data_IF_774088329465
#
_entry.id   IF_774088329465
#
_cell.length_a   1.000
_cell.length_b   1.000
_cell.length_c   1.000
_cell.angle_alpha   90.00
_cell.angle_beta   90.00
_cell.angle_gamma   90.00
#
_symmetry.space_group_name_H-M   'P 1'
#
loop_
_entity.id
_entity.type
_entity.pdbx_description
1 polymer ?
#
# COMPACT_ATOMS: atom_id res chain seq x y z
N UNK A 1 19.72 19.75 -14.01
CA UNK A 1 18.90 19.67 -12.25
C UNK A 1 17.96 19.71 -12.15
N UNK A 2 17.19 19.31 -12.53
CA UNK A 2 16.03 19.21 -12.37
C UNK A 2 15.49 19.35 -10.72
N UNK A 3 15.12 20.93 -10.67
CA UNK A 3 14.26 20.71 -9.24
C UNK A 3 13.57 19.93 -8.60
N UNK A 4 13.25 19.76 -7.33
CA UNK A 4 12.69 18.41 -7.08
C UNK A 4 11.28 19.39 -6.08
N UNK A 5 11.53 19.85 -6.43
CA UNK A 5 10.39 21.53 -5.68
C UNK A 5 9.38 21.19 -7.28
N UNK A 6 9.69 21.13 -8.53
CA UNK A 6 8.52 21.21 -9.66
C UNK A 6 7.69 19.87 -9.79
N UNK A 7 8.22 18.28 -8.78
CA UNK A 7 7.94 17.27 -8.98
C UNK A 7 6.41 17.19 -8.05
N UNK A 8 6.49 17.89 -6.97
CA UNK A 8 5.60 17.94 -5.54
C UNK A 8 4.49 19.02 -6.37
N UNK A 9 4.37 19.28 -7.40
CA UNK A 9 3.03 19.93 -7.91
C UNK A 9 2.31 20.24 -8.79
N UNK A 10 2.56 18.68 -9.45
CA UNK A 10 2.22 17.86 -10.82
C UNK A 10 1.09 16.95 -10.37
N UNK A 11 0.32 16.75 -9.76
CA UNK A 11 -0.90 15.87 -10.02
C UNK A 11 -2.32 17.31 -10.76
N UNK A 12 -1.38 17.25 -11.91
CA UNK A 12 -2.57 18.29 -12.69
C UNK A 12 -3.74 18.01 -13.17
N UNK A 13 -4.33 19.03 -12.24
CA UNK A 13 -6.33 18.84 -12.38
C UNK A 13 -6.50 18.41 -13.33
N UNK A 14 -6.80 16.75 -13.12
CA UNK A 14 -7.27 16.17 -14.61
C UNK A 14 -8.63 16.46 -15.10
N UNK A 15 -9.31 17.53 -14.75
CA UNK A 15 -10.36 17.56 -14.96
C UNK A 15 -10.73 18.34 -16.23
N UNK A 16 -11.30 17.75 -17.40
CA UNK A 16 -11.37 18.66 -18.59
C UNK A 16 -12.00 19.49 -18.54
N UNK A 17 -11.03 20.75 -19.42
CA UNK A 17 -11.71 22.08 -19.66
C UNK A 17 -13.50 21.47 -20.52
N UNK A 18 -13.90 22.03 -20.64
CA UNK A 18 -15.27 22.14 -20.94
C UNK A 18 -16.60 20.99 -20.89
N UNK A 19 -16.53 20.46 -19.80
CA UNK A 19 -17.48 19.75 -18.70
C UNK A 19 -18.50 20.34 -18.31
N UNK A 20 -19.65 20.09 -18.54
CA UNK A 20 -21.07 20.83 -18.52
C UNK A 20 -20.57 20.65 -16.55
N UNK A 21 -21.97 21.89 -16.48
CA UNK A 21 -21.32 21.81 -14.74
C UNK A 21 -22.13 21.33 -13.45
N UNK A 22 -22.98 20.43 -14.30
CA UNK A 22 -23.72 19.10 -13.65
C UNK A 22 -22.58 17.91 -13.75
N UNK A 23 -21.55 17.57 -14.48
CA UNK A 23 -20.61 16.58 -14.38
C UNK A 23 -18.98 17.07 -13.74
N UNK A 24 -19.65 18.71 -13.25
CA UNK A 24 -18.09 18.99 -12.38
C UNK A 24 -17.88 17.85 -11.45
N UNK A 25 -18.84 17.93 -10.40
CA UNK A 25 -18.64 17.36 -9.28
C UNK A 25 -18.35 15.79 -9.51
N UNK A 26 -18.85 15.06 -10.79
CA UNK A 26 -18.75 13.74 -11.31
C UNK A 26 -17.17 13.47 -11.04
N UNK A 27 -16.58 15.00 -12.12
CA UNK A 27 -15.39 14.31 -12.33
C UNK A 27 -14.45 14.86 -11.25
N UNK A 28 -14.81 15.61 -10.61
CA UNK A 28 -14.27 16.06 -9.38
C UNK A 28 -13.95 14.67 -7.96
N UNK A 29 -15.08 13.91 -7.83
CA UNK A 29 -14.74 12.91 -7.56
C UNK A 29 -13.96 11.65 -7.81
N UNK A 30 -14.32 11.28 -9.76
CA UNK A 30 -13.44 10.44 -10.11
C UNK A 30 -11.98 10.72 -9.80
N UNK A 31 -11.42 12.41 -9.79
CA UNK A 31 -10.17 12.62 -9.49
C UNK A 31 -9.81 12.48 -8.06
N UNK A 32 -10.46 12.71 -6.89
CA UNK A 32 -10.49 12.19 -5.46
C UNK A 32 -10.40 10.76 -5.54
N UNK A 33 -11.32 10.00 -6.45
CA UNK A 33 -10.59 8.37 -6.20
C UNK A 33 -9.49 8.26 -6.97
N UNK A 34 -9.05 8.53 -7.97
CA UNK A 34 -7.81 8.44 -8.71
C UNK A 34 -6.34 9.07 -8.09
N UNK A 35 -6.57 10.16 -7.11
CA UNK A 35 -5.61 10.61 -6.24
C UNK A 35 -5.58 9.47 -4.96
N UNK A 36 -6.40 9.22 -4.66
CA UNK A 36 -6.42 8.14 -3.14
C UNK A 36 -5.82 6.64 -3.98
N UNK A 37 -5.99 6.11 -4.80
CA UNK A 37 -5.66 4.93 -5.90
C UNK A 37 -4.16 5.11 -5.49
N UNK A 38 -3.52 6.65 -6.28
CA UNK A 38 -2.39 6.46 -6.11
C UNK A 38 -1.85 6.19 -5.12
N UNK A 39 -2.27 6.89 -3.81
CA UNK A 39 -1.53 7.15 -2.47
C UNK A 39 -1.44 5.89 -2.03
N UNK A 40 -2.52 4.88 -2.17
CA UNK A 40 -3.15 3.58 -1.86
C UNK A 40 -1.97 2.72 -2.22
N UNK A 41 -2.15 2.91 -3.70
CA UNK A 41 -0.83 1.88 -4.43
C UNK A 41 0.74 2.10 -3.91
N UNK A 42 0.89 2.86 -3.42
CA UNK A 42 2.40 3.40 -3.22
C UNK A 42 2.53 3.17 -1.94
N UNK A 43 1.72 3.57 -0.88
CA UNK A 43 1.68 2.78 0.85
C UNK A 43 1.95 1.38 0.59
N UNK A 44 1.04 0.42 -0.31
CA UNK A 44 1.04 -1.00 -0.83
C UNK A 44 2.44 -1.70 -0.97
N UNK A 45 3.19 -0.40 -1.91
CA UNK A 45 4.32 -0.86 -2.39
C UNK A 45 5.00 -0.36 -1.28
N UNK A 46 5.85 0.14 -0.44
CA UNK A 46 6.50 0.77 0.70
C UNK A 46 6.07 -0.56 1.74
N UNK A 47 4.59 -0.77 1.95
CA UNK A 47 4.42 -2.20 2.97
C UNK A 47 4.86 -3.46 2.29
N UNK A 48 5.17 -3.81 0.85
CA UNK A 48 5.71 -5.10 0.35
C UNK A 48 7.52 -4.86 0.87
N UNK A 49 8.02 -3.35 0.52
CA UNK A 49 9.25 -3.40 0.60
C UNK A 49 9.82 -3.50 1.76
N UNK A 50 9.02 -3.01 3.09
CA UNK A 50 9.10 -3.42 4.34
C UNK A 50 9.19 -5.16 4.72
N UNK A 51 8.15 -5.56 4.45
CA UNK A 51 7.70 -7.37 4.70
C UNK A 51 9.00 -8.03 4.08
N UNK A 52 9.35 -7.77 2.82
CA UNK A 52 10.58 -8.31 2.21
C UNK A 52 12.05 -8.27 2.88
N UNK A 53 12.17 -6.53 3.43
CA UNK A 53 12.79 -6.80 4.61
C UNK A 53 13.24 -7.44 5.25
N UNK A 54 11.99 -7.38 5.92
CA UNK A 54 11.82 -8.69 7.09
C UNK A 54 11.88 -10.08 7.15
N UNK A 55 11.44 -10.54 5.65
CA UNK A 55 11.80 -11.83 5.57
C UNK A 55 13.32 -11.87 5.08
N UNK A 56 14.00 -10.82 4.37
CA UNK A 56 16.04 -10.93 4.73
C UNK A 56 16.11 -11.04 6.16
N UNK A 57 16.15 -10.19 6.82
CA UNK A 57 16.49 -10.00 8.43
C UNK A 57 15.94 -11.29 9.25
N UNK A 58 14.97 -11.97 9.45
CA UNK A 58 14.35 -13.01 10.01
C UNK A 58 15.43 -14.49 9.48
N UNK A 59 14.69 -14.39 8.13
CA UNK A 59 15.33 -15.58 7.20
C UNK A 59 17.29 -15.57 7.38
N UNK A 60 17.69 -14.85 6.52
CA UNK A 60 18.82 -15.31 6.56
C UNK A 60 19.94 -15.66 7.86
N UNK A 61 19.66 -15.28 9.11
CA UNK A 61 19.91 -15.05 10.22
C UNK A 61 19.73 -16.32 10.77
N UNK A 62 18.32 -17.09 10.36
CA UNK A 62 17.79 -18.27 11.17
C UNK A 62 18.72 -19.11 10.27
N UNK A 63 18.88 -19.24 9.19
CA UNK A 63 19.17 -20.36 8.51
C UNK A 63 20.86 -20.18 8.73
N UNK A 64 21.53 -19.16 8.72
CA UNK A 64 23.37 -19.15 9.23
C UNK A 64 23.26 -19.96 10.47
N UNK A 65 22.37 -19.20 11.81
CA UNK A 65 22.48 -19.84 13.40
C UNK A 65 22.33 -21.56 13.30
N UNK A 66 21.13 -21.82 12.47
CA UNK A 66 20.76 -23.06 12.57
C UNK A 66 21.63 -24.23 11.59
N UNK A 67 22.56 -23.59 10.27
CA UNK A 67 23.81 -24.25 10.42
C UNK A 67 24.56 -24.33 11.01
N UNK A 68 25.34 -23.65 11.90
CA UNK A 68 26.23 -23.43 12.85
C UNK A 68 25.43 -24.14 14.02
N UNK A 69 24.90 -24.10 14.27
CA UNK A 69 24.28 -24.85 15.66
C UNK A 69 24.56 -26.30 15.18
N UNK A 70 23.48 -26.54 14.00
CA UNK A 70 23.72 -28.01 13.50
C UNK A 70 25.14 -29.18 13.22
N UNK A 71 25.70 -27.77 12.61
CA UNK A 71 27.30 -28.41 12.40
C UNK A 71 27.94 -28.59 14.01
N UNK A 72 28.26 -27.47 14.32
CA UNK A 72 28.89 -27.86 16.18
C UNK A 72 28.15 -28.39 17.07
N UNK A 73 26.84 -28.66 16.59
CA UNK A 73 26.20 -29.75 18.06
C UNK A 73 26.48 -31.26 17.17
N UNK A 74 26.92 -31.17 16.44
CA UNK A 74 27.39 -32.68 15.88
C UNK A 74 28.81 -32.68 16.12
N UNK A 75 29.67 -31.94 16.37
CA UNK A 75 30.97 -31.99 16.34
C UNK A 75 31.54 -31.85 17.76
N UNK A 76 30.47 -31.16 18.72
CA UNK A 76 30.62 -30.86 20.65
C UNK A 76 30.79 -32.12 20.87
N UNK A 77 31.29 -32.42 22.01
CA UNK A 77 32.36 -33.64 23.27
C UNK A 77 31.43 -33.73 23.80
N UNK A 78 29.64 -32.47 24.50
CA UNK A 78 28.62 -32.65 25.12
C UNK A 78 29.41 -31.54 26.31
N UNK A 79 30.43 -30.91 26.25
CA UNK A 79 30.59 -30.21 27.51
C UNK A 79 30.34 -28.74 27.40
N UNK A 80 29.71 -27.98 26.39
CA UNK A 80 29.53 -26.69 25.94
C UNK A 80 28.18 -26.65 25.80
N UNK A 81 27.41 -26.08 26.28
CA UNK A 81 25.99 -24.97 25.95
C UNK A 81 25.78 -24.55 24.46
N UNK A 82 26.56 -23.92 23.94
CA UNK A 82 26.78 -22.71 23.07
C UNK A 82 25.81 -23.20 21.81
N UNK A 83 25.90 -24.71 21.16
CA UNK A 83 25.49 -25.16 20.62
C UNK A 83 23.52 -25.23 20.43
N UNK A 84 23.48 -25.36 21.70
CA UNK A 84 21.98 -25.01 22.30
C UNK A 84 21.44 -23.95 22.38
N UNK A 85 21.99 -22.99 22.33
CA UNK A 85 21.63 -21.54 22.54
C UNK A 85 21.55 -20.86 21.54
N UNK A 86 22.31 -21.49 20.31
CA UNK A 86 22.59 -20.88 18.74
C UNK A 86 21.20 -21.18 17.83
N UNK A 87 20.74 -22.85 18.20
CA UNK A 87 20.10 -23.49 17.83
C UNK A 87 18.43 -22.96 18.89
N UNK A 88 18.39 -22.04 20.09
CA UNK A 88 17.47 -21.72 20.27
C UNK A 88 17.11 -20.45 19.51
N UNK A 89 17.76 -19.74 19.78
CA UNK A 89 17.95 -18.15 18.93
C UNK A 89 17.40 -18.51 17.04
N UNK A 90 18.18 -19.37 16.67
CA UNK A 90 17.60 -19.83 15.27
C UNK A 90 16.28 -20.61 15.34
N UNK A 91 15.82 -21.32 16.16
CA UNK A 91 14.37 -21.51 16.26
C UNK A 91 13.39 -20.32 16.88
N UNK A 92 13.81 -19.25 17.69
CA UNK A 92 13.23 -18.01 17.92
C UNK A 92 12.96 -17.45 16.54
N UNK A 93 14.02 -17.20 15.49
CA UNK A 93 13.47 -16.75 14.22
C UNK A 93 12.89 -17.61 13.41
N UNK A 94 13.07 -18.82 13.23
CA UNK A 94 12.18 -20.00 12.49
C UNK A 94 10.92 -19.53 13.16
N UNK A 95 10.21 -19.52 13.91
CA UNK A 95 9.06 -19.23 14.69
C UNK A 95 8.51 -17.77 14.42
N UNK A 96 8.86 -16.82 14.12
CA UNK A 96 9.05 -15.50 14.25
C UNK A 96 8.53 -15.33 12.56
N UNK A 97 9.46 -15.88 11.40
CA UNK A 97 9.00 -16.64 10.39
C UNK A 97 7.49 -16.50 9.94
N UNK A 98 7.18 -18.03 10.67
CA UNK A 98 5.72 -18.78 10.71
C UNK A 98 4.39 -17.68 11.47
N UNK A 99 5.11 -16.65 11.92
CA UNK A 99 4.26 -16.56 12.74
C UNK A 99 3.58 -15.07 12.31
N UNK A 100 4.87 -14.23 11.38
CA UNK A 100 4.36 -13.23 11.15
C UNK A 100 3.92 -13.46 9.72
N UNK A 101 4.03 -14.59 9.14
CA UNK A 101 4.40 -15.21 7.50
C UNK A 101 4.42 -13.64 6.82
N UNK A 102 6.02 -12.70 6.56
CA UNK A 102 6.31 -12.16 5.67
C UNK A 102 5.80 -12.11 4.41
N UNK A 103 6.34 -13.22 4.04
CA UNK A 103 5.76 -14.03 2.20
C UNK A 103 5.07 -13.65 2.27
N UNK A 104 3.04 -13.96 2.64
CA UNK A 104 2.05 -14.01 2.61
C UNK A 104 1.70 -12.49 2.41
N UNK A 105 2.65 -11.49 2.74
CA UNK A 105 2.11 -10.03 3.38
C UNK A 105 2.96 -9.14 2.46
N UNK A 106 3.77 -9.78 1.99
CA UNK A 106 4.24 -9.65 0.54
C UNK A 106 3.91 -9.88 -0.62
N UNK A 107 3.30 -10.80 -0.58
CA UNK A 107 2.52 -11.10 -1.94
C UNK A 107 0.67 -9.92 -2.00
N UNK A 108 0.06 -10.39 -0.54
CA UNK A 108 -1.25 -9.81 -0.74
C UNK A 108 -0.61 -8.01 -0.83
N UNK A 109 0.55 -7.16 -0.10
CA UNK A 109 0.40 -6.04 -0.49
C UNK A 109 0.64 -5.70 -1.87
N UNK A 110 1.53 -6.42 -2.57
CA UNK A 110 2.03 -6.60 -3.86
C UNK A 110 0.73 -6.62 -4.69
N UNK A 111 -0.46 -7.12 -4.48
CA UNK A 111 -1.61 -7.60 -4.85
C UNK A 111 -2.84 -6.66 -4.78
N UNK A 112 -2.44 -5.74 -4.13
CA UNK A 112 -3.17 -4.29 -3.44
C UNK A 112 -3.01 -3.40 -4.35
N UNK A 113 -1.86 -3.14 -4.29
CA UNK A 113 -0.93 -1.96 -5.07
C UNK A 113 -1.16 -2.41 -6.27
N UNK A 114 -1.39 -2.95 -6.93
CA UNK A 114 -1.46 -3.54 -8.76
C UNK A 114 -2.47 -3.31 -9.16
N UNK A 115 -3.73 -3.91 -7.89
CA UNK A 115 -5.29 -3.63 -7.86
C UNK A 115 -5.00 -1.92 -7.51
N UNK A 116 -5.06 -1.17 -6.96
CA UNK A 116 -4.70 0.15 -6.63
C UNK A 116 -4.24 0.95 -8.17
N UNK A 117 -3.34 0.67 -8.46
CA UNK A 117 -3.07 1.06 -9.58
C UNK A 117 -3.79 0.82 -11.01
N UNK A 118 -4.54 -0.39 -10.96
CA UNK A 118 -5.44 -0.07 -11.78
C UNK A 118 -7.16 0.32 -12.06
N UNK A 119 -7.49 0.65 -10.69
CA UNK A 119 -8.64 2.03 -10.02
C UNK A 119 -8.24 2.98 -10.70
N UNK A 120 -6.61 3.70 -10.06
CA UNK A 120 -6.40 4.66 -10.66
C UNK A 120 -6.27 4.99 -12.52
N UNK A 121 -5.83 3.66 -13.09
CA UNK A 121 -5.64 3.95 -14.50
C UNK A 121 -7.17 4.22 -15.46
N UNK A 122 -7.94 3.41 -14.84
CA UNK A 122 -9.55 3.21 -15.22
C UNK A 122 -10.35 4.63 -14.37
N UNK A 123 -9.88 5.33 -13.41
CA UNK A 123 -10.35 6.71 -13.34
C UNK A 123 -9.51 7.75 -14.14
N UNK A 124 -8.24 7.55 -14.04
CA UNK A 124 -7.91 8.24 -15.13
C UNK A 124 -8.24 8.57 -16.51
N UNK A 125 -8.37 7.39 -17.21
CA UNK A 125 -8.99 7.45 -18.55
C UNK A 125 -11.04 7.19 -18.28
N UNK A 126 -11.36 7.69 -17.49
CA UNK A 126 -12.68 7.84 -17.25
C UNK A 126 -12.55 9.32 -17.22
N UNK A 127 -12.41 9.78 -16.31
CA UNK A 127 -11.79 11.69 -16.69
C UNK A 127 -11.24 12.19 -17.72
N UNK A 128 -10.35 11.59 -18.91
CA UNK A 128 -9.58 11.86 -19.38
C UNK A 128 -10.14 12.07 -20.72
N UNK A 129 -10.95 10.91 -20.80
CA UNK A 129 -11.57 10.44 -22.33
C UNK A 129 -12.95 10.38 -22.47
N UNK A 130 -13.43 9.67 -21.23
CA UNK A 130 -15.42 9.09 -21.17
C UNK A 130 -16.03 10.18 -20.62
N UNK A 131 -15.46 11.07 -20.03
CA UNK A 131 -16.86 12.22 -19.39
C UNK A 131 -16.78 12.91 -20.33
N UNK A 132 -16.08 13.53 -21.51
CA UNK A 132 -16.24 14.17 -22.89
C UNK A 132 -17.57 13.95 -23.37
N UNK A 133 -17.85 12.95 -23.42
CA UNK A 133 -18.72 12.11 -24.37
C UNK A 133 -19.66 11.29 -23.33
N UNK A 134 -19.90 11.09 -22.01
CA UNK A 134 -20.79 10.39 -21.35
C UNK A 134 -21.96 11.29 -21.26
N UNK A 135 -23.17 10.98 -20.90
CA UNK A 135 -24.44 11.50 -20.27
C UNK A 135 -24.20 11.00 -18.88
N UNK A 136 -24.71 12.18 -18.08
CA UNK A 136 -24.83 12.48 -16.43
C UNK A 136 -25.25 10.47 -15.85
N UNK A 137 -25.70 10.00 -16.32
CA UNK A 137 -26.05 8.51 -15.67
C UNK A 137 -25.04 7.57 -16.00
N UNK A 138 -23.98 7.47 -17.16
CA UNK A 138 -23.27 6.71 -17.38
C UNK A 138 -22.43 6.96 -16.84
N UNK A 139 -21.85 8.47 -16.75
CA UNK A 139 -20.90 8.98 -15.39
C UNK A 139 -21.20 8.38 -14.00
N UNK A 140 -22.23 8.27 -13.52
CA UNK A 140 -22.98 8.32 -12.10
C UNK A 140 -22.66 6.51 -11.90
N UNK A 141 -22.54 6.13 -13.20
CA UNK A 141 -22.84 4.25 -12.75
C UNK A 141 -21.32 4.15 -13.18
N UNK A 142 -20.51 4.65 -13.57
CA UNK A 142 -18.72 4.36 -14.07
C UNK A 142 -18.70 5.01 -12.76
N UNK A 143 -19.05 5.98 -11.99
CA UNK A 143 -18.54 6.16 -11.16
C UNK A 143 -18.67 5.20 -9.99
N UNK A 144 -19.79 4.63 -9.44
CA UNK A 144 -20.57 3.82 -8.66
C UNK A 144 -19.64 2.16 -8.75
N UNK A 145 -19.62 1.95 -10.01
CA UNK A 145 -18.06 0.92 -10.73
C UNK A 145 -16.62 0.94 -9.89
N UNK A 146 -16.35 1.93 -10.25
CA UNK A 146 -15.30 2.58 -9.45
C UNK A 146 -15.18 2.11 -8.16
N UNK A 147 -16.23 2.77 -7.57
CA UNK A 147 -16.24 3.25 -5.90
C UNK A 147 -16.12 1.63 -5.05
N UNK A 148 -17.14 1.06 -5.71
CA UNK A 148 -17.16 -0.66 -5.36
C UNK A 148 -16.04 -1.55 -5.58
N UNK A 149 -15.58 -0.88 -6.84
CA UNK A 149 -13.76 -1.87 -6.88
C UNK A 149 -13.21 -1.17 -6.13
N UNK A 150 -12.91 -0.20 -5.48
CA UNK A 150 -12.10 0.10 -4.73
C UNK A 150 -12.21 -0.45 -3.25
N UNK A 151 -13.66 -0.31 -2.87
CA UNK A 151 -14.10 -1.27 -1.93
C UNK A 151 -13.83 -2.43 -1.59
N UNK A 152 -13.82 -3.03 -2.50
CA UNK A 152 -13.52 -4.49 -2.56
C UNK A 152 -11.79 -4.72 -2.55
N UNK A 153 -10.94 -3.75 -2.98
CA UNK A 153 -9.37 -3.95 -3.08
C UNK A 153 -9.24 -3.35 -1.35
N UNK A 154 -9.58 -2.48 -0.50
CA UNK A 154 -9.87 -2.09 0.42
C UNK A 154 -10.08 -2.65 1.49
N UNK A 155 -11.45 -3.80 1.39
CA UNK A 155 -11.64 -5.09 2.58
C UNK A 155 -10.68 -5.84 2.42
N UNK A 156 -9.77 -6.27 1.39
CA UNK A 156 -8.81 -7.75 1.04
C UNK A 156 -7.61 -7.38 1.29
N UNK A 157 -7.27 -5.56 1.57
CA UNK A 157 -6.11 -5.25 1.74
C UNK A 157 -5.67 -5.77 3.41
N UNK A 158 -4.52 -5.92 3.57
CA UNK A 158 -3.97 -6.64 5.10
C UNK A 158 -4.42 -5.33 5.99
N UNK A 159 -4.86 -5.73 7.19
CA UNK A 159 -6.07 -4.79 8.01
C UNK A 159 -5.15 -3.93 8.72
N UNK A 160 -5.28 -2.62 9.08
CA UNK A 160 -4.82 -1.61 10.00
C UNK A 160 -4.23 -1.96 11.05
N UNK A 161 -2.88 -2.04 11.77
CA UNK A 161 -2.46 -2.38 12.90
C UNK A 161 -2.91 -1.59 13.61
N UNK A 162 -2.64 -1.72 15.10
CA UNK A 162 -3.23 -0.92 15.93
C UNK A 162 -2.58 0.49 16.47
N UNK A 163 -1.26 0.37 16.17
CA UNK A 163 -0.73 1.92 15.48
C UNK A 163 -0.91 2.42 14.65
N UNK A 164 -1.24 1.88 13.34
CA UNK A 164 -2.20 2.61 12.38
C UNK A 164 -3.23 3.35 12.73
N UNK A 165 -4.35 2.17 13.39
CA UNK A 165 -5.58 3.34 13.97
C UNK A 165 -5.19 4.73 14.36
N UNK A 166 -4.09 4.41 15.82
CA UNK A 166 -3.84 5.29 16.75
C UNK A 166 -2.98 6.52 15.58
N UNK A 167 -2.85 6.43 15.13
CA UNK A 167 -2.05 7.28 14.26
C UNK A 167 -2.97 8.21 13.24
N UNK A 168 -4.27 7.23 12.48
CA UNK A 168 -5.29 7.96 11.79
C UNK A 168 -6.17 8.46 12.87
N UNK A 169 -6.57 7.83 14.08
CA UNK A 169 -7.25 9.13 15.30
C UNK A 169 -6.43 10.52 15.29
N UNK A 170 -5.33 10.51 15.40
CA UNK A 170 -4.35 11.89 15.64
C UNK A 170 -4.46 12.48 14.62
N UNK A 171 -4.91 11.96 13.34
CA UNK A 171 -4.06 12.73 12.05
C UNK A 171 -5.91 13.45 12.20
N UNK A 172 -7.28 12.73 11.97
CA UNK A 172 -7.75 13.62 12.05
C UNK A 172 -8.54 14.44 13.02
N UNK A 173 -7.90 13.91 14.09
CA UNK A 173 -8.39 15.29 15.31
C UNK A 173 -7.49 16.19 15.12
N UNK A 174 -6.06 16.17 14.44
CA UNK A 174 -5.51 17.86 14.52
C UNK A 174 -5.18 18.47 12.97
N UNK A 175 -5.38 17.29 11.58
CA UNK A 175 -4.94 18.22 10.30
C UNK A 175 -6.64 17.51 10.14
N UNK A 176 -7.58 17.20 10.16
CA UNK A 176 -8.65 16.89 9.57
C UNK A 176 -9.56 16.04 8.93
N UNK A 177 -8.01 15.49 8.63
CA UNK A 177 -8.29 14.06 8.07
C UNK A 177 -7.63 13.80 6.50
N UNK A 178 -7.90 13.42 5.78
CA UNK A 178 -7.68 13.10 4.43
C UNK A 178 -7.87 14.82 3.42
N UNK A 179 -6.86 15.16 2.99
CA UNK A 179 -6.72 16.20 2.33
C UNK A 179 -6.73 16.07 0.29
N UNK A 180 -6.90 16.43 -0.55
CA UNK A 180 -6.77 16.08 -1.46
C UNK A 180 -6.99 17.42 -2.45
N UNK A 181 -5.56 16.85 -3.44
CA UNK A 181 -5.25 18.21 -4.17
C UNK A 181 -6.33 19.13 -4.99
N UNK A 182 -7.21 18.03 -5.33
CA UNK A 182 -8.41 18.48 -5.81
C UNK A 182 -9.55 19.47 -5.66
N UNK A 183 -8.88 19.57 -3.73
CA UNK A 183 -9.96 20.49 -3.30
C UNK A 183 -9.27 21.61 -2.94
N UNK A 184 -8.07 21.98 -3.27
CA UNK A 184 -7.35 23.00 -3.33
C UNK A 184 -7.60 23.80 -4.52
N UNK A 185 -7.77 23.63 -5.29
CA UNK A 185 -7.42 24.44 -6.73
C UNK A 185 -9.31 25.46 -6.48
N UNK A 186 -9.98 24.97 -5.71
CA UNK A 186 -11.60 25.68 -6.08
C UNK A 186 -11.58 26.90 -4.62
N UNK A 187 -10.24 27.20 -4.19
CA UNK A 187 -9.70 28.31 -3.53
C UNK A 187 -9.58 29.28 -3.83
#
# INVERSE_FOLDING_TARGET
MIDIQDRETAVSNLIPTGLSADMQPIAAEVDRIHESALWSAQGQFEQMKLWRAMNMVLGVPASVLAAIAGGTGLAADGKTSLPGVVALVAAGFGAALTALNPSRRVSSAQAAANAYLGIQTTARQLLTIRLLTATQEEALDELATLTARRDDVTATADPPSTYAYWRSRRNIEKTGGQSYETDKVEG
#
